data_IF_799483608961
#
_entry.id   IF_799483608961
#
_cell.length_a   1.000
_cell.length_b   1.000
_cell.length_c   1.000
_cell.angle_alpha   90.00
_cell.angle_beta   90.00
_cell.angle_gamma   90.00
#
_symmetry.space_group_name_H-M   'P 1'
#
loop_
_entity.id
_entity.type
_entity.pdbx_description
1 polymer ?
#
# COMPACT_ATOMS: atom_id res chain seq x y z
N UNK A 1 -2.21 -63.76 37.81
CA UNK A 1 -0.90 -63.71 38.17
C UNK A 1 -0.67 -62.44 37.54
N UNK A 2 -1.07 -61.17 38.40
CA UNK A 2 -0.03 -60.59 39.07
C UNK A 2 0.24 -58.94 38.57
N UNK A 3 -0.65 -57.86 39.21
CA UNK A 3 -0.23 -56.97 39.74
C UNK A 3 -0.17 -55.69 39.51
N UNK A 4 -1.04 -54.81 39.16
CA UNK A 4 -0.57 -53.61 40.66
C UNK A 4 0.26 -53.29 40.59
N UNK A 5 1.31 -51.86 40.44
CA UNK A 5 0.44 -50.69 41.47
C UNK A 5 0.84 -49.56 40.89
N UNK A 6 0.23 -48.68 41.30
CA UNK A 6 0.07 -47.25 40.99
C UNK A 6 0.86 -46.43 42.50
N UNK A 7 1.60 -45.53 42.03
CA UNK A 7 2.40 -44.20 43.08
C UNK A 7 2.54 -43.43 42.36
N UNK A 8 2.88 -41.83 42.82
CA UNK A 8 1.84 -40.70 43.69
C UNK A 8 2.13 -39.52 43.29
N UNK A 9 0.84 -38.69 43.67
CA UNK A 9 1.12 -37.46 43.85
C UNK A 9 2.14 -36.50 44.49
N UNK A 10 2.69 -35.80 44.06
CA UNK A 10 3.27 -34.73 44.83
C UNK A 10 3.20 -33.06 44.34
N UNK A 11 1.71 -32.15 44.30
CA UNK A 11 1.40 -30.98 44.20
C UNK A 11 2.52 -29.83 45.61
N UNK A 12 3.27 -29.12 44.88
CA UNK A 12 3.51 -28.18 45.89
C UNK A 12 2.12 -26.73 46.35
N UNK A 13 1.37 -26.99 47.13
CA UNK A 13 0.37 -25.99 47.47
C UNK A 13 0.76 -25.42 49.18
N UNK A 14 1.40 -24.18 49.15
CA UNK A 14 1.29 -23.68 50.01
C UNK A 14 0.82 -22.35 50.26
N UNK A 15 -0.28 -21.86 49.63
CA UNK A 15 -1.22 -21.42 51.11
C UNK A 15 -0.26 -20.31 52.32
N UNK A 16 -1.19 -19.13 52.78
CA UNK A 16 -2.10 -17.83 52.83
C UNK A 16 -2.12 -17.08 52.96
N UNK A 17 -2.78 -16.13 52.59
CA UNK A 17 -2.67 -15.16 53.48
C UNK A 17 -4.53 -14.30 53.21
N UNK A 18 -5.00 -14.46 53.35
CA UNK A 18 -6.51 -13.69 53.46
C UNK A 18 -6.31 -12.60 54.63
N UNK A 19 -6.18 -11.03 54.01
CA UNK A 19 -6.71 -10.11 55.05
C UNK A 19 -7.61 -9.37 54.33
N UNK A 20 -8.40 -9.05 55.05
CA UNK A 20 -10.10 -8.17 54.37
C UNK A 20 -9.96 -7.55 54.98
N UNK A 21 -10.09 -5.87 54.70
CA UNK A 21 -10.44 -4.60 55.46
C UNK A 21 -10.77 -3.75 54.35
N UNK A 22 -11.68 -3.44 53.75
CA UNK A 22 -12.94 -2.48 54.50
C UNK A 22 -11.85 -0.90 54.82
N UNK A 23 -12.08 0.10 53.72
CA UNK A 23 -13.17 0.80 53.41
C UNK A 23 -12.89 2.02 52.76
N UNK A 24 -13.44 2.88 52.27
CA UNK A 24 -13.47 3.73 51.28
C UNK A 24 -13.59 5.16 51.63
N UNK A 25 -12.78 5.83 50.92
CA UNK A 25 -13.12 7.36 50.78
C UNK A 25 -12.82 8.38 49.22
N UNK A 26 -13.70 9.19 49.14
CA UNK A 26 -13.88 10.25 48.06
C UNK A 26 -12.87 10.61 47.36
N UNK A 27 -12.97 10.66 45.92
CA UNK A 27 -12.23 11.49 45.60
C UNK A 27 -13.46 11.42 44.58
N UNK A 28 -14.31 11.76 44.00
CA UNK A 28 -15.68 12.44 42.79
C UNK A 28 -15.37 13.71 42.95
N UNK A 29 -15.65 14.47 42.15
CA UNK A 29 -15.25 16.08 41.86
C UNK A 29 -14.56 16.67 42.37
N UNK A 30 -13.65 17.12 41.40
CA UNK A 30 -13.30 18.71 40.65
C UNK A 30 -12.77 18.07 39.17
N UNK A 31 -12.93 19.10 38.63
CA UNK A 31 -12.53 19.51 37.45
C UNK A 31 -12.87 19.08 35.66
N UNK A 32 -14.79 19.10 35.54
CA UNK A 32 -15.11 19.47 34.68
C UNK A 32 -14.47 20.44 34.45
N UNK A 33 -12.97 20.80 33.86
CA UNK A 33 -12.85 22.40 33.36
C UNK A 33 -11.57 22.17 31.99
N UNK A 34 -11.85 21.53 31.30
CA UNK A 34 -10.89 21.74 30.10
C UNK A 34 -11.78 22.16 28.71
N UNK A 35 -12.10 23.59 28.87
CA UNK A 35 -13.17 24.07 27.66
C UNK A 35 -12.16 24.25 26.11
N UNK A 36 -13.07 24.24 25.10
CA UNK A 36 -12.44 24.00 24.02
C UNK A 36 -11.83 25.86 23.93
N UNK A 37 -10.26 25.08 23.18
CA UNK A 37 -9.34 25.77 22.64
C UNK A 37 -8.60 24.94 21.94
N UNK A 38 -8.78 23.65 21.19
CA UNK A 38 -7.86 23.43 20.33
C UNK A 38 -8.60 23.48 19.01
N UNK A 39 -9.14 24.64 18.71
CA UNK A 39 -9.58 24.74 17.16
C UNK A 39 -8.79 26.10 16.95
N UNK A 40 -7.23 25.70 16.36
CA UNK A 40 -6.25 27.01 16.00
C UNK A 40 -5.07 26.52 16.38
N UNK A 41 -4.31 25.66 15.28
CA UNK A 41 -2.97 25.64 15.31
C UNK A 41 -2.82 24.26 14.12
N UNK A 42 -2.56 24.05 13.07
CA UNK A 42 -1.77 25.59 11.81
C UNK A 42 -2.20 24.93 10.30
N UNK A 43 -3.43 25.79 9.62
CA UNK A 43 -2.65 25.99 8.14
C UNK A 43 -1.16 25.86 7.45
N UNK A 44 -0.79 24.97 7.22
CA UNK A 44 0.40 24.42 6.31
C UNK A 44 0.29 25.38 5.09
N UNK A 45 1.30 26.11 4.91
CA UNK A 45 1.16 27.00 3.85
C UNK A 45 1.26 26.15 2.37
N UNK A 46 0.82 26.39 1.26
CA UNK A 46 0.89 25.92 0.11
C UNK A 46 2.24 25.74 0.16
N UNK A 47 3.16 24.43 -0.32
CA UNK A 47 4.42 24.62 -0.96
C UNK A 47 4.40 25.51 -2.22
N UNK A 48 5.61 26.58 -2.47
CA UNK A 48 5.46 27.49 -3.52
C UNK A 48 6.16 26.71 -5.12
N UNK A 49 5.67 27.27 -5.99
CA UNK A 49 6.20 26.51 -7.54
C UNK A 49 7.34 26.46 -8.08
N UNK A 50 8.24 25.41 -7.68
CA UNK A 50 9.48 25.54 -7.95
C UNK A 50 9.67 25.64 -9.39
N UNK A 51 9.83 26.69 -9.82
CA UNK A 51 10.18 27.10 -11.23
C UNK A 51 11.45 26.27 -12.13
N UNK A 52 11.15 24.98 -12.23
CA UNK A 52 12.29 24.58 -13.13
C UNK A 52 12.70 25.47 -14.21
N UNK A 53 13.89 25.76 -14.10
CA UNK A 53 14.68 26.68 -15.67
C UNK A 53 15.09 25.49 -16.66
N UNK A 54 14.38 25.23 -17.56
CA UNK A 54 14.78 24.49 -18.88
C UNK A 54 16.07 25.36 -19.48
N UNK A 55 17.39 24.61 -19.96
CA UNK A 55 18.39 25.66 -20.58
C UNK A 55 18.30 25.14 -21.57
N UNK A 56 17.57 26.39 -22.78
CA UNK A 56 17.76 25.66 -24.05
C UNK A 56 18.65 25.79 -24.80
N UNK A 57 19.46 24.86 -25.04
CA UNK A 57 20.58 24.45 -25.30
C UNK A 57 20.49 24.28 -27.03
N UNK A 58 20.48 25.44 -27.96
CA UNK A 58 20.47 25.74 -29.40
C UNK A 58 21.08 24.32 -30.20
N UNK A 59 20.90 23.76 -31.15
CA UNK A 59 21.26 22.88 -32.05
C UNK A 59 21.97 23.71 -32.87
N UNK A 60 22.83 24.16 -32.99
CA UNK A 60 23.54 24.97 -33.96
C UNK A 60 24.16 23.31 -35.02
N UNK A 61 23.55 24.01 -36.11
CA UNK A 61 23.72 23.50 -37.60
C UNK A 61 24.81 23.33 -37.75
N UNK A 62 25.55 22.60 -38.39
CA UNK A 62 26.75 22.52 -38.65
C UNK A 62 26.52 21.64 -40.06
N UNK A 63 26.09 22.41 -40.89
CA UNK A 63 26.01 20.89 -42.26
C UNK A 63 27.53 21.31 -43.49
N UNK A 64 28.31 20.63 -43.18
CA UNK A 64 29.34 20.82 -44.33
C UNK A 64 29.65 19.40 -44.95
N UNK A 65 29.34 19.45 -46.13
CA UNK A 65 29.53 19.27 -47.19
C UNK A 65 30.79 17.57 -47.81
N UNK A 66 30.07 17.20 -48.31
CA UNK A 66 30.98 16.91 -49.42
C UNK A 66 32.43 14.95 -48.95
N UNK A 67 32.19 14.17 -49.65
CA UNK A 67 33.09 13.46 -50.76
C UNK A 67 32.84 12.51 -51.31
N UNK A 68 33.29 12.65 -52.90
CA UNK A 68 32.67 11.29 -53.69
C UNK A 68 32.47 9.39 -53.53
N UNK A 69 31.68 9.55 -54.23
CA UNK A 69 31.18 8.03 -54.60
C UNK A 69 32.55 7.67 -55.41
N UNK A 70 33.70 7.10 -55.58
CA UNK A 70 33.87 6.00 -56.56
C UNK A 70 34.48 5.13 -55.60
N UNK A 71 34.21 3.80 -56.44
CA UNK A 71 35.09 2.61 -56.46
C UNK A 71 36.06 2.33 -56.02
N UNK A 72 35.82 0.92 -54.78
CA UNK A 72 36.98 -0.14 -54.87
C UNK A 72 36.21 -0.92 -53.88
N UNK A 73 36.30 -2.16 -54.65
CA UNK A 73 35.56 -3.68 -53.52
C UNK A 73 36.53 -3.92 -52.01
N UNK A 74 36.17 -3.83 -51.24
CA UNK A 74 36.69 -4.50 -50.30
C UNK A 74 35.98 -5.32 -49.50
N UNK A 75 35.31 -6.72 -49.88
CA UNK A 75 34.51 -7.67 -49.35
C UNK A 75 35.13 -7.84 -47.84
N UNK A 76 34.30 -7.13 -47.13
CA UNK A 76 34.03 -7.85 -45.67
C UNK A 76 33.73 -8.08 -45.66
N UNK A 77 33.79 -9.79 -45.01
CA UNK A 77 33.23 -10.34 -44.53
C UNK A 77 32.90 -10.06 -42.67
N UNK A 78 32.10 -9.18 -42.87
CA UNK A 78 31.02 -8.98 -41.47
C UNK A 78 30.40 -10.41 -40.80
N UNK A 79 31.86 -10.74 -40.24
CA UNK A 79 31.46 -12.05 -39.17
C UNK A 79 29.84 -11.16 -38.35
N UNK A 80 28.68 -12.24 -38.72
CA UNK A 80 27.29 -11.67 -38.11
C UNK A 80 27.74 -11.87 -36.72
N UNK A 81 28.76 -11.40 -36.05
CA UNK A 81 29.16 -11.69 -34.61
C UNK A 81 28.56 -10.18 -34.11
N UNK A 82 27.84 -9.55 -34.51
CA UNK A 82 27.31 -8.09 -33.71
C UNK A 82 25.59 -8.53 -33.53
N UNK A 83 25.73 -9.81 -32.95
CA UNK A 83 24.87 -9.74 -31.53
C UNK A 83 23.18 -9.45 -32.10
N UNK A 84 22.70 -9.77 -32.60
CA UNK A 84 21.00 -9.66 -32.82
C UNK A 84 20.45 -8.41 -32.15
N UNK A 85 20.12 -7.11 -32.33
CA UNK A 85 18.88 -6.34 -32.14
C UNK A 85 18.83 -5.73 -30.79
N UNK A 86 19.31 -4.76 -30.32
CA UNK A 86 19.43 -3.68 -29.57
C UNK A 86 17.83 -3.18 -30.06
N UNK A 87 16.68 -4.06 -29.84
CA UNK A 87 15.39 -2.98 -30.11
C UNK A 87 14.65 -2.32 -29.12
N UNK A 88 15.66 -1.35 -28.33
CA UNK A 88 15.32 -0.12 -27.84
C UNK A 88 16.43 0.89 -27.67
N UNK A 89 16.78 1.57 -28.09
CA UNK A 89 17.41 2.77 -28.01
C UNK A 89 18.24 2.81 -26.59
N UNK A 90 18.40 2.40 -25.56
CA UNK A 90 18.80 1.99 -24.22
C UNK A 90 19.65 1.46 -24.11
N UNK A 91 21.02 1.60 -24.09
CA UNK A 91 22.26 0.42 -24.39
C UNK A 91 22.63 0.18 -22.65
N UNK A 92 21.87 0.73 -21.88
CA UNK A 92 22.46 0.81 -20.11
C UNK A 92 21.44 -0.57 -19.67
N UNK A 93 21.68 -1.04 -18.49
CA UNK A 93 21.25 -2.09 -17.70
C UNK A 93 20.36 -1.29 -16.64
N UNK A 94 19.37 -0.48 -17.04
CA UNK A 94 18.49 0.16 -16.43
C UNK A 94 17.00 -0.61 -16.30
N UNK A 95 16.43 -0.44 -14.64
CA UNK A 95 15.24 -1.07 -14.51
C UNK A 95 14.07 -1.27 -15.11
N UNK A 96 14.24 -0.31 -16.75
CA UNK A 96 13.14 -0.34 -17.53
C UNK A 96 13.67 -1.22 -19.14
N UNK A 97 15.08 -1.24 -19.08
CA UNK A 97 15.55 -2.18 -20.02
C UNK A 97 16.25 -3.27 -19.66
N UNK A 98 15.39 -4.10 -18.71
CA UNK A 98 15.12 -5.91 -18.45
C UNK A 98 14.93 -6.59 -19.77
N UNK A 99 16.06 -7.75 -19.90
CA UNK A 99 15.44 -8.60 -20.75
C UNK A 99 15.68 -9.82 -21.02
N UNK A 100 15.50 -10.57 -21.10
CA UNK A 100 15.38 -12.48 -21.38
C UNK A 100 15.48 -12.78 -22.54
N UNK A 101 16.57 -13.45 -22.31
CA UNK A 101 16.94 -14.85 -23.25
C UNK A 101 16.15 -15.79 -23.77
N UNK A 102 15.18 -15.84 -25.11
CA UNK A 102 14.59 -17.35 -25.65
C UNK A 102 14.87 -17.71 -26.70
N UNK A 103 14.55 -18.74 -26.60
CA UNK A 103 15.10 -19.74 -27.46
C UNK A 103 13.92 -19.95 -29.03
N UNK A 104 13.94 -19.03 -30.18
CA UNK A 104 13.02 -19.08 -30.83
C UNK A 104 12.61 -20.58 -31.74
N UNK A 105 11.55 -20.63 -32.49
CA UNK A 105 11.67 -22.05 -32.56
C UNK A 105 12.43 -22.50 -34.25
N UNK A 106 13.42 -21.56 -34.57
CA UNK A 106 14.30 -21.73 -35.28
C UNK A 106 15.61 -22.07 -34.98
N UNK A 107 15.72 -22.11 -33.36
CA UNK A 107 16.93 -22.96 -32.81
C UNK A 107 17.60 -21.54 -32.19
N UNK A 108 17.37 -20.24 -33.02
CA UNK A 108 18.19 -18.69 -32.18
C UNK A 108 18.05 -18.52 -31.35
N UNK A 109 18.78 -17.93 -30.27
CA UNK A 109 18.48 -17.56 -29.10
C UNK A 109 18.26 -15.71 -29.18
N UNK A 110 16.81 -15.08 -29.14
CA UNK A 110 16.65 -13.70 -29.55
C UNK A 110 16.06 -13.19 -28.05
N UNK A 111 16.96 -11.74 -27.61
CA UNK A 111 16.47 -10.77 -26.33
C UNK A 111 14.31 -10.90 -26.74
N UNK A 112 14.02 -10.66 -26.01
CA UNK A 112 12.61 -10.22 -25.07
C UNK A 112 13.35 -8.93 -24.21
N UNK A 113 12.62 -7.66 -24.47
CA UNK A 113 12.84 -6.85 -23.61
C UNK A 113 10.99 -7.12 -22.53
N UNK A 114 11.61 -7.16 -21.36
CA UNK A 114 10.56 -7.67 -20.16
C UNK A 114 9.83 -6.26 -19.66
N UNK A 115 8.51 -6.33 -19.91
CA UNK A 115 7.88 -5.25 -19.36
C UNK A 115 7.92 -5.28 -17.70
N UNK A 116 8.31 -4.23 -17.09
CA UNK A 116 7.89 -3.83 -15.40
C UNK A 116 7.14 -4.52 -14.82
N UNK A 117 6.97 -5.60 -14.48
CA UNK A 117 5.79 -5.63 -13.23
C UNK A 117 4.82 -4.73 -12.45
N UNK A 118 3.63 -5.07 -12.75
CA UNK A 118 2.40 -4.00 -11.92
C UNK A 118 2.51 -4.63 -10.47
N UNK A 119 2.01 -3.19 -9.67
CA UNK A 119 2.34 -3.23 -8.10
C UNK A 119 0.96 -3.75 -7.95
N UNK A 120 0.68 -4.44 -6.78
CA UNK A 120 -1.13 -5.26 -6.75
C UNK A 120 -1.53 -3.73 -5.27
N UNK A 121 -3.05 -3.61 -5.67
CA UNK A 121 -3.38 -2.77 -5.29
C UNK A 121 -3.46 -3.30 -3.37
N UNK A 122 -3.40 -2.06 -2.62
CA UNK A 122 -3.11 -1.68 -1.37
C UNK A 122 -4.28 -1.69 -0.96
N UNK A 123 -4.61 -1.84 0.41
CA UNK A 123 -5.92 -1.41 1.44
C UNK A 123 -5.49 0.10 1.57
N UNK A 124 -6.07 1.20 1.67
CA UNK A 124 -6.05 2.59 1.62
C UNK A 124 -5.94 2.63 3.43
N UNK A 125 -6.20 1.87 4.45
CA UNK A 125 -6.44 2.02 5.94
C UNK A 125 -5.21 0.83 6.20
N UNK A 126 -5.39 -0.44 5.70
CA UNK A 126 -4.56 -1.05 6.69
C UNK A 126 -3.05 -1.51 5.63
N UNK A 127 -2.82 -1.11 4.70
CA UNK A 127 -2.19 -1.19 3.48
C UNK A 127 -1.36 -2.40 2.88
N UNK A 128 -2.51 -3.54 3.38
CA UNK A 128 -2.10 -4.78 2.65
C UNK A 128 -3.25 -4.61 1.58
N UNK A 129 -2.36 -6.24 0.45
CA UNK A 129 -2.59 -6.29 -1.11
C UNK A 129 -3.89 -6.77 -0.77
N UNK A 130 -4.37 -6.14 -1.46
CA UNK A 130 -6.08 -6.66 -1.40
C UNK A 130 -6.32 -8.24 -2.79
N UNK A 131 -7.15 -8.90 -2.09
CA UNK A 131 -7.01 -10.40 -2.07
C UNK A 131 -8.41 -9.53 -3.45
N UNK A 132 -7.83 -11.22 -4.56
CA UNK A 132 -9.11 -10.86 -6.01
C UNK A 132 -8.78 -10.04 -6.80
N UNK A 133 -7.86 -9.07 -6.56
CA UNK A 133 -7.41 -8.36 -7.46
C UNK A 133 -6.28 -8.11 -8.32
N UNK A 134 -6.55 -8.33 -9.61
CA UNK A 134 -4.65 -8.91 -10.14
C UNK A 134 -3.41 -7.88 -10.24
N UNK A 135 -2.33 -7.71 -10.25
CA UNK A 135 -1.29 -6.80 -10.25
C UNK A 135 -0.86 -6.38 -11.24
N UNK A 136 -1.33 -5.46 -12.02
CA UNK A 136 -1.05 -4.95 -13.61
C UNK A 136 -0.60 -3.89 -13.88
N UNK A 137 -0.10 -3.43 -14.73
CA UNK A 137 -0.07 -2.15 -14.63
C UNK A 137 -1.15 -1.12 -15.27
N UNK A 138 -1.17 0.21 -15.00
CA UNK A 138 -2.88 0.81 -15.87
C UNK A 138 -3.11 1.05 -17.12
N UNK A 139 -2.38 0.92 -17.71
CA UNK A 139 -2.74 0.47 -19.57
C UNK A 139 -3.27 -1.06 -19.61
N UNK A 140 -2.97 -2.21 -19.31
CA UNK A 140 -3.65 -3.05 -18.86
C UNK A 140 -5.30 -2.69 -18.17
N UNK A 141 -4.48 -2.38 -16.72
CA UNK A 141 -6.23 -2.23 -16.10
C UNK A 141 -7.18 -2.08 -16.72
N UNK A 142 -6.77 -0.82 -17.74
CA UNK A 142 -8.07 -0.25 -18.86
C UNK A 142 -8.63 -1.24 -19.88
N UNK A 143 -7.70 -1.59 -20.42
CA UNK A 143 -8.71 -2.90 -20.89
C UNK A 143 -9.50 -4.32 -20.38
N UNK A 144 -9.14 -4.15 -19.29
CA UNK A 144 -9.48 -5.17 -18.56
C UNK A 144 -11.07 -5.19 -18.00
N UNK A 145 -12.07 -5.84 -17.80
CA UNK A 145 -13.36 -6.37 -17.55
C UNK A 145 -13.31 -5.67 -16.03
N UNK A 146 -14.54 -5.01 -15.62
CA UNK A 146 -15.07 -4.74 -14.42
C UNK A 146 -15.00 -5.77 -13.17
N UNK A 147 -15.45 -6.90 -13.24
CA UNK A 147 -15.78 -7.77 -12.21
C UNK A 147 -14.02 -8.09 -12.05
N UNK A 148 -13.25 -7.89 -12.70
CA UNK A 148 -11.82 -8.45 -12.29
C UNK A 148 -11.04 -7.50 -11.69
N UNK A 149 -11.59 -6.08 -11.45
CA UNK A 149 -10.97 -4.91 -11.13
C UNK A 149 -11.46 -4.73 -9.56
N UNK A 150 -12.40 -5.32 -9.13
CA UNK A 150 -13.41 -4.45 -8.02
C UNK A 150 -13.97 -6.08 -7.45
N UNK A 151 -14.14 -6.24 -6.09
CA UNK A 151 -14.94 -7.35 -5.20
C UNK A 151 -16.30 -6.84 -4.99
N UNK A 152 -17.76 -7.95 -4.80
CA UNK A 152 -18.69 -7.23 -4.63
C UNK A 152 -18.91 -7.53 -2.95
N UNK A 153 -18.51 -6.27 -2.60
CA UNK A 153 -19.19 -5.72 -1.47
C UNK A 153 -18.54 -4.07 -1.59
N UNK A 154 -19.17 -3.88 -0.39
CA UNK A 154 -19.17 -2.19 0.08
C UNK A 154 -17.38 -2.10 0.15
N UNK A 155 -17.14 -1.04 -0.40
CA UNK A 155 -15.77 -0.44 -0.73
C UNK A 155 -14.68 -1.46 -1.71
N UNK A 156 -15.13 -2.31 -2.08
CA UNK A 156 -14.37 -3.44 -2.94
C UNK A 156 -13.41 -2.76 -3.69
N UNK A 157 -12.12 -3.34 -3.53
CA UNK A 157 -10.81 -2.80 -4.53
C UNK A 157 -10.51 -1.47 -4.16
N UNK A 158 -10.93 -0.91 -3.23
CA UNK A 158 -10.41 0.07 -1.85
C UNK A 158 -9.90 -0.41 -0.49
N UNK A 159 -10.58 -1.22 0.13
CA UNK A 159 -10.56 -1.34 1.29
C UNK A 159 -10.25 -3.09 1.53
N UNK A 160 -9.96 -3.54 2.29
CA UNK A 160 -10.22 -5.10 2.97
C UNK A 160 -11.31 -5.30 4.11
N UNK A 161 -11.79 -6.42 3.89
CA UNK A 161 -12.98 -6.83 4.25
C UNK A 161 -12.87 -6.72 5.72
N UNK A 162 -11.59 -6.97 6.34
CA UNK A 162 -11.46 -6.80 8.06
C UNK A 162 -12.07 -5.41 8.33
N UNK A 163 -10.81 -4.00 7.58
CA UNK A 163 -10.90 -2.76 7.38
C UNK A 163 -12.82 -1.76 7.69
N UNK A 164 -13.12 -3.03 6.31
CA UNK A 164 -14.63 -2.55 6.19
C UNK A 164 -15.43 -2.52 7.30
N UNK A 165 -15.74 -4.25 7.75
CA UNK A 165 -16.33 -4.17 9.41
C UNK A 165 -16.07 -3.39 10.38
N UNK A 166 -14.77 -2.73 10.38
CA UNK A 166 -14.27 -1.99 11.73
C UNK A 166 -14.93 -0.81 11.24
N UNK A 167 -14.98 -0.03 9.81
CA UNK A 167 -15.78 1.05 9.72
C UNK A 167 -17.18 1.42 10.34
N UNK A 168 -18.13 -0.02 9.83
CA UNK A 168 -19.78 -0.63 9.94
C UNK A 168 -19.84 -0.47 11.09
N UNK A 169 -18.94 -1.39 11.90
CA UNK A 169 -19.19 -1.22 13.48
C UNK A 169 -18.77 -0.24 14.70
N UNK A 170 -17.85 0.59 13.58
CA UNK A 170 -17.02 1.75 14.51
C UNK A 170 -18.13 2.78 14.49
N UNK A 171 -19.55 3.23 13.23
CA UNK A 171 -19.84 3.72 13.10
C UNK A 171 -21.13 3.49 13.47
N UNK A 172 -21.62 2.63 14.01
CA UNK A 172 -23.22 2.00 14.61
C UNK A 172 -22.80 1.97 16.21
N UNK A 173 -21.85 2.14 16.36
CA UNK A 173 -21.37 2.15 17.81
C UNK A 173 -20.99 3.79 18.12
N UNK A 174 -20.94 4.44 17.75
CA UNK A 174 -20.77 6.34 17.59
C UNK A 174 -22.14 6.43 17.76
N UNK A 175 -23.11 6.02 16.76
CA UNK A 175 -24.30 6.56 16.46
C UNK A 175 -25.15 6.22 17.78
N UNK A 176 -25.14 5.35 18.10
CA UNK A 176 -25.41 4.33 19.18
C UNK A 176 -25.13 5.61 20.62
N UNK A 177 -23.93 5.99 21.12
CA UNK A 177 -23.48 6.33 21.91
C UNK A 177 -24.36 8.07 22.34
N UNK A 178 -24.35 8.45 20.62
CA UNK A 178 -24.55 9.47 20.61
C UNK A 178 -26.19 10.20 20.46
N UNK A 179 -26.95 9.11 20.71
CA UNK A 179 -28.65 9.02 20.67
C UNK A 179 -28.37 9.13 22.16
N UNK A 180 -27.58 7.85 23.05
CA UNK A 180 -27.45 7.95 24.37
C UNK A 180 -27.46 9.25 25.16
N UNK A 181 -26.10 9.93 24.72
CA UNK A 181 -25.82 11.27 25.33
C UNK A 181 -26.81 12.31 25.06
N UNK A 182 -27.57 11.94 23.81
CA UNK A 182 -28.99 13.31 23.45
C UNK A 182 -29.71 12.70 24.50
N UNK A 183 -30.35 11.36 24.62
CA UNK A 183 -31.33 11.11 25.77
C UNK A 183 -31.24 11.67 27.49
N UNK A 184 -29.99 11.36 27.76
CA UNK A 184 -29.56 11.76 29.05
C UNK A 184 -29.45 13.02 29.53
N UNK A 185 -28.97 14.02 28.47
CA UNK A 185 -29.14 15.78 28.12
C UNK A 185 -30.29 15.94 28.32
N UNK A 186 -31.40 15.32 27.52
CA UNK A 186 -32.66 16.14 27.77
C UNK A 186 -33.46 15.41 29.22
N UNK A 187 -33.04 14.47 29.37
CA UNK A 187 -33.45 14.15 30.52
C UNK A 187 -33.23 14.36 32.24
N UNK A 188 -31.69 15.16 31.92
CA UNK A 188 -31.18 15.79 33.13
C UNK A 188 -32.20 17.60 33.22
N UNK A 189 -32.35 18.07 32.00
CA UNK A 189 -32.79 19.19 31.72
C UNK A 189 -34.00 19.38 31.72
N UNK A 190 -35.13 18.36 31.64
CA UNK A 190 -36.43 18.06 32.08
C UNK A 190 -36.52 17.47 34.28
N UNK A 191 -35.18 17.52 34.80
CA UNK A 191 -35.67 17.29 35.85
C UNK A 191 -35.24 18.44 36.53
N UNK A 192 -34.11 19.05 35.82
CA UNK A 192 -33.62 20.28 36.91
C UNK A 192 -34.52 21.62 36.47
N UNK A 193 -35.67 21.26 35.75
CA UNK A 193 -36.96 22.65 35.30
C UNK A 193 -37.76 21.99 36.36
N UNK A 194 -37.87 21.37 36.90
CA UNK A 194 -39.05 20.89 37.85
C UNK A 194 -38.21 21.44 39.17
#
# INVERSE_FOLDING_TARGET
MSSAEAETHTNPSRHISLCFTTTPTTAALDQFKYSQDDQQQTAIPPPEPVRFKIPSKTISSHHHDLYDDSSSGMAITFSNELLTDFLAFNRYNTRSNKVRIVKTPGGELRYLHLKKKGTAPKCGDCGIKLPGIPALRPREYSQISRPKKNVSRAYGGSRCAGCVKDRIVRAFLIEEQKIVKKVLKESQQKAGKR
#
